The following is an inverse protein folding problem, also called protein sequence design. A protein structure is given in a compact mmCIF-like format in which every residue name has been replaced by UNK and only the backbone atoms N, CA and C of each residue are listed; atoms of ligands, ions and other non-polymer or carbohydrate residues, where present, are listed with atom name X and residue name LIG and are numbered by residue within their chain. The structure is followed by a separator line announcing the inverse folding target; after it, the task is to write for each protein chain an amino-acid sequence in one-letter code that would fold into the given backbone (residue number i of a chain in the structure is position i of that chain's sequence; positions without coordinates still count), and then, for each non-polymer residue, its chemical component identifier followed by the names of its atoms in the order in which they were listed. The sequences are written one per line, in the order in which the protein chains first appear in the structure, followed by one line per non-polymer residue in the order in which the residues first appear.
data_IF_952816872220
#
_entry.id   IF_952816872220
#
_cell.length_a   1.000
_cell.length_b   1.000
_cell.length_c   1.000
_cell.angle_alpha   90.00
_cell.angle_beta   90.00
_cell.angle_gamma   90.00
#
_symmetry.space_group_name_H-M   'P 1'
#
loop_
_entity.id
_entity.type
_entity.pdbx_description
1 polymer ?
#
# COMPACT_ATOMS: atom_id res chain seq x y z
N UNK A 1 -44.24 -27.35 -96.28
CA UNK A 1 -44.05 -26.18 -95.38
C UNK A 1 -43.18 -26.91 -94.42
N UNK A 2 -41.91 -26.47 -94.56
CA UNK A 2 -40.86 -27.00 -94.42
C UNK A 2 -39.97 -26.07 -93.26
N UNK A 3 -39.61 -26.85 -91.75
CA UNK A 3 -38.78 -26.28 -90.98
C UNK A 3 -38.31 -27.22 -90.24
N UNK A 4 -36.68 -28.27 -90.72
CA UNK A 4 -36.21 -28.80 -90.25
C UNK A 4 -34.75 -28.26 -90.50
N UNK A 5 -33.74 -28.80 -89.76
CA UNK A 5 -32.28 -28.51 -89.98
C UNK A 5 -31.43 -27.27 -89.74
N UNK A 6 -30.62 -27.13 -89.23
CA UNK A 6 -29.68 -27.03 -88.21
C UNK A 6 -28.67 -26.22 -88.63
N UNK A 7 -27.40 -25.81 -88.73
CA UNK A 7 -26.17 -25.99 -88.84
C UNK A 7 -25.79 -24.71 -89.56
N UNK A 8 -24.57 -23.85 -89.29
CA UNK A 8 -23.35 -23.60 -88.45
C UNK A 8 -23.34 -22.33 -88.49
N UNK A 9 -22.78 -21.72 -86.92
CA UNK A 9 -21.71 -20.31 -86.50
C UNK A 9 -20.90 -20.91 -86.31
N UNK A 10 -19.48 -20.56 -87.02
CA UNK A 10 -18.20 -21.31 -86.92
C UNK A 10 -17.95 -20.21 -85.30
N UNK A 11 -17.71 -21.29 -84.03
CA UNK A 11 -16.52 -20.03 -83.09
C UNK A 11 -14.78 -20.21 -83.78
N UNK A 12 -13.82 -19.55 -83.04
CA UNK A 12 -14.13 -19.39 -81.64
C UNK A 12 -12.98 -17.78 -81.05
N UNK A 13 -14.02 -17.40 -80.12
CA UNK A 13 -12.27 -16.96 -79.69
C UNK A 13 -12.79 -16.65 -77.78
N UNK A 14 -11.95 -17.25 -76.77
CA UNK A 14 -11.69 -17.50 -75.59
C UNK A 14 -11.34 -16.63 -75.03
N UNK A 15 -12.34 -16.25 -73.67
CA UNK A 15 -11.81 -16.08 -72.75
C UNK A 15 -12.20 -16.68 -71.27
N UNK A 16 -11.60 -16.98 -70.72
CA UNK A 16 -12.91 -17.61 -69.19
C UNK A 16 -12.27 -16.92 -67.63
N UNK A 17 -13.64 -16.72 -67.22
CA UNK A 17 -13.37 -15.65 -65.49
C UNK A 17 -14.65 -15.51 -64.81
N UNK A 18 -14.74 -16.24 -63.49
CA UNK A 18 -15.41 -16.46 -63.15
C UNK A 18 -15.90 -15.43 -62.27
N UNK A 19 -17.33 -15.05 -62.32
CA UNK A 19 -18.30 -13.89 -61.43
C UNK A 19 -19.20 -15.04 -60.66
N UNK A 20 -18.76 -15.89 -59.71
CA UNK A 20 -19.84 -16.57 -58.93
C UNK A 20 -19.24 -17.26 -57.73
N UNK A 21 -18.20 -17.13 -57.48
CA UNK A 21 -17.54 -18.35 -56.55
C UNK A 21 -17.19 -17.13 -54.86
N UNK A 22 -17.17 -16.09 -54.97
CA UNK A 22 -16.75 -15.05 -54.27
C UNK A 22 -17.30 -14.51 -52.63
N UNK A 23 -18.23 -14.90 -53.14
CA UNK A 23 -19.40 -14.30 -52.24
C UNK A 23 -20.10 -15.51 -51.22
N UNK A 24 -19.61 -16.54 -51.26
CA UNK A 24 -19.92 -17.80 -50.54
C UNK A 24 -19.07 -17.85 -49.12
N UNK A 25 -17.63 -17.35 -49.29
CA UNK A 25 -16.39 -17.94 -48.53
C UNK A 25 -16.03 -16.80 -47.64
N UNK A 26 -17.20 -15.92 -47.48
CA UNK A 26 -16.84 -14.10 -46.35
C UNK A 26 -17.69 -14.60 -45.20
N UNK A 27 -18.64 -15.15 -45.31
CA UNK A 27 -19.27 -15.31 -43.87
C UNK A 27 -19.42 -16.57 -42.74
N UNK A 28 -18.41 -17.25 -43.17
CA UNK A 28 -18.14 -18.50 -41.96
C UNK A 28 -17.12 -18.42 -41.45
N UNK A 29 -15.85 -18.03 -41.76
CA UNK A 29 -14.98 -17.24 -40.87
C UNK A 29 -15.32 -16.48 -39.79
N UNK A 30 -16.08 -15.39 -40.03
CA UNK A 30 -16.62 -14.34 -39.19
C UNK A 30 -17.41 -15.11 -37.74
N UNK A 31 -18.36 -15.53 -38.02
CA UNK A 31 -18.80 -16.02 -37.05
C UNK A 31 -18.22 -16.53 -36.25
N UNK A 32 -17.02 -17.98 -37.05
CA UNK A 32 -15.64 -18.49 -36.13
C UNK A 32 -15.22 -17.63 -35.57
N UNK A 33 -14.42 -16.92 -35.73
CA UNK A 33 -13.80 -15.79 -35.05
C UNK A 33 -14.70 -15.10 -34.17
N UNK A 34 -16.56 -14.58 -34.19
CA UNK A 34 -17.28 -13.53 -33.18
C UNK A 34 -17.14 -14.38 -32.13
N UNK A 35 -17.39 -15.88 -32.43
CA UNK A 35 -17.72 -17.10 -31.15
C UNK A 35 -16.30 -17.34 -30.67
N UNK A 36 -15.19 -17.30 -31.02
CA UNK A 36 -13.68 -17.17 -30.27
C UNK A 36 -13.64 -15.76 -29.53
N UNK A 37 -13.91 -15.01 -30.41
CA UNK A 37 -14.08 -13.00 -29.43
C UNK A 37 -14.84 -13.61 -27.89
N UNK A 38 -16.16 -14.29 -28.70
CA UNK A 38 -17.33 -14.70 -27.22
C UNK A 38 -16.15 -15.65 -26.20
N UNK A 39 -15.94 -16.46 -26.58
CA UNK A 39 -15.34 -17.43 -25.66
C UNK A 39 -13.72 -16.77 -24.69
N UNK A 40 -13.33 -15.97 -25.74
CA UNK A 40 -12.07 -15.26 -25.42
C UNK A 40 -12.68 -13.86 -24.26
N UNK A 41 -13.52 -13.29 -24.47
CA UNK A 41 -13.90 -12.26 -23.50
C UNK A 41 -15.07 -13.06 -22.35
N UNK A 42 -15.21 -13.98 -22.40
CA UNK A 42 -15.53 -14.84 -21.01
C UNK A 42 -14.98 -15.63 -19.71
N UNK A 43 -13.71 -15.85 -20.88
CA UNK A 43 -12.79 -16.63 -20.12
C UNK A 43 -12.12 -15.35 -19.74
N UNK A 44 -11.80 -14.15 -20.31
CA UNK A 44 -11.19 -13.16 -19.38
C UNK A 44 -11.87 -12.17 -18.62
N UNK A 45 -13.69 -12.71 -18.53
CA UNK A 45 -14.17 -11.70 -17.60
C UNK A 45 -14.26 -12.80 -16.07
N UNK A 46 -14.17 -13.79 -16.72
CA UNK A 46 -13.99 -14.99 -15.40
C UNK A 46 -12.72 -15.27 -14.32
N UNK A 47 -11.63 -14.94 -15.48
CA UNK A 47 -10.75 -14.74 -14.85
C UNK A 47 -9.92 -13.27 -14.37
N UNK A 48 -10.78 -12.49 -14.48
CA UNK A 48 -10.52 -10.97 -14.19
C UNK A 48 -11.75 -11.30 -12.26
N UNK A 49 -12.93 -11.50 -12.85
CA UNK A 49 -13.44 -12.04 -11.60
C UNK A 49 -13.03 -13.11 -10.53
N UNK A 50 -12.17 -14.29 -10.98
CA UNK A 50 -11.36 -14.73 -10.19
C UNK A 50 -10.28 -14.21 -9.24
N UNK A 51 -9.36 -13.36 -9.81
CA UNK A 51 -8.63 -12.29 -9.84
C UNK A 51 -9.17 -11.37 -8.56
N UNK A 52 -10.43 -10.81 -9.07
CA UNK A 52 -11.02 -10.07 -8.27
C UNK A 52 -11.62 -10.97 -6.69
N UNK A 53 -12.13 -11.57 -6.82
CA UNK A 53 -12.49 -12.65 -6.03
C UNK A 53 -11.18 -12.95 -4.63
N UNK A 54 -10.57 -13.85 -5.42
CA UNK A 54 -9.05 -14.10 -4.53
C UNK A 54 -7.99 -12.77 -3.89
N UNK A 55 -7.96 -11.32 -5.29
CA UNK A 55 -6.59 -10.26 -4.62
C UNK A 55 -7.82 -9.71 -3.62
N UNK A 56 -9.18 -9.55 -3.33
CA UNK A 56 -9.91 -8.47 -2.41
C UNK A 56 -9.90 -7.24 -3.49
N UNK A 57 -11.01 -6.87 -3.46
CA UNK A 57 -11.24 -5.28 -4.11
C UNK A 57 -10.38 -4.23 -2.72
N UNK A 58 -9.59 -4.87 -2.27
CA UNK A 58 -9.15 -3.88 -1.37
C UNK A 58 -7.30 -4.10 -1.60
N UNK A 59 -7.30 -4.71 -2.07
CA UNK A 59 -5.48 -5.23 -2.03
C UNK A 59 -5.34 -4.25 -2.98
N UNK A 60 -5.73 -4.23 -4.43
CA UNK A 60 -5.38 -3.34 -4.97
C UNK A 60 -5.51 -1.83 -5.16
N UNK A 61 -6.75 -1.46 -4.41
CA UNK A 61 -6.99 0.02 -3.28
C UNK A 61 -6.26 0.30 -2.52
N UNK A 62 -5.43 -0.57 -1.68
CA UNK A 62 -4.60 -0.53 -0.86
C UNK A 62 -3.13 0.21 -0.98
N UNK A 63 -2.89 -0.46 -2.81
CA UNK A 63 -1.55 -0.61 -2.85
C UNK A 63 -1.64 0.71 -3.80
N UNK A 64 -2.60 1.20 -4.21
CA UNK A 64 -2.90 2.68 -4.73
C UNK A 64 -2.80 4.17 -3.80
N UNK A 65 -3.58 3.73 -2.55
CA UNK A 65 -3.58 4.44 -1.99
C UNK A 65 -1.82 4.49 -0.94
N UNK A 66 -1.31 3.63 -0.78
CA UNK A 66 0.24 3.30 -0.44
C UNK A 66 1.20 3.98 -1.39
N UNK A 67 1.35 3.77 -2.70
CA UNK A 67 1.89 4.65 -3.33
C UNK A 67 1.20 6.19 -3.55
N UNK A 68 0.19 6.22 -3.07
CA UNK A 68 -0.22 7.81 -3.32
C UNK A 68 0.53 8.59 -1.97
N UNK A 69 -0.30 7.94 -1.17
CA UNK A 69 0.97 8.66 0.23
C UNK A 69 1.78 8.57 0.07
N UNK A 70 2.63 7.48 -0.08
CA UNK A 70 4.02 7.54 -0.09
C UNK A 70 4.75 8.48 -1.64
N UNK A 71 3.97 8.52 -2.42
CA UNK A 71 4.29 9.84 -3.56
C UNK A 71 4.04 11.27 -2.95
N UNK A 72 2.97 11.21 -2.01
CA UNK A 72 2.66 12.47 -1.68
C UNK A 72 4.27 13.21 -0.38
N UNK A 73 4.25 11.87 0.29
CA UNK A 73 5.38 12.24 1.67
C UNK A 73 6.85 12.71 0.54
N UNK A 74 7.00 11.21 -0.45
CA UNK A 74 8.19 11.93 -0.88
C UNK A 74 8.14 12.96 -1.87
N UNK A 75 7.25 13.24 -2.59
CA UNK A 75 6.99 14.79 -3.05
C UNK A 75 7.54 15.97 -2.28
N UNK A 76 6.61 15.71 -0.96
CA UNK A 76 7.25 16.21 0.23
C UNK A 76 9.15 16.49 0.86
N UNK A 77 9.90 15.44 0.67
CA UNK A 77 10.76 15.43 1.29
C UNK A 77 11.82 15.94 0.54
N UNK A 78 11.48 15.94 -1.15
CA UNK A 78 12.11 16.48 -2.03
C UNK A 78 11.69 18.06 -2.08
N UNK A 79 10.87 18.80 -1.85
CA UNK A 79 10.83 20.44 -2.18
C UNK A 79 10.50 20.80 -0.81
N UNK A 80 10.37 20.49 0.15
CA UNK A 80 10.69 21.42 1.44
C UNK A 80 10.60 20.17 2.76
N UNK A 81 11.90 20.18 3.44
CA UNK A 81 12.50 19.48 4.81
C UNK A 81 11.33 19.86 5.72
N UNK A 82 11.26 21.35 5.83
CA UNK A 82 10.27 21.45 7.29
C UNK A 82 9.18 21.23 7.49
N UNK A 83 7.98 21.21 5.91
CA UNK A 83 6.49 20.52 5.57
C UNK A 83 6.32 18.78 6.53
N UNK A 84 7.87 18.53 5.68
CA UNK A 84 8.08 16.75 5.69
C UNK A 84 8.77 16.57 7.58
N UNK A 85 9.29 17.09 8.05
CA UNK A 85 9.44 17.33 9.73
C UNK A 85 8.12 17.70 10.44
N UNK A 86 7.38 18.38 10.37
CA UNK A 86 6.17 18.25 11.11
C UNK A 86 4.97 17.26 10.61
N UNK A 87 4.84 16.78 9.49
CA UNK A 87 4.54 15.73 9.17
C UNK A 87 5.03 14.64 9.98
N UNK A 88 6.09 13.94 10.10
CA UNK A 88 7.04 13.15 10.67
C UNK A 88 6.77 13.27 12.44
N UNK A 89 6.70 14.60 12.68
CA UNK A 89 6.42 14.77 14.00
C UNK A 89 5.46 14.55 14.27
N UNK A 90 3.98 14.65 13.71
CA UNK A 90 2.71 14.22 14.08
C UNK A 90 2.39 12.97 13.81
N UNK A 91 3.24 11.81 13.19
CA UNK A 91 3.35 10.48 12.87
C UNK A 91 4.00 9.78 14.17
N UNK A 92 5.13 10.57 14.32
CA UNK A 92 5.71 9.59 15.37
C UNK A 92 4.88 9.97 17.24
N UNK A 93 4.14 11.05 17.09
CA UNK A 93 3.36 11.24 18.11
C UNK A 93 2.19 10.08 18.16
N UNK A 94 1.39 10.44 16.89
CA UNK A 94 0.28 9.50 16.91
C UNK A 94 0.79 8.15 17.01
N UNK A 95 2.35 7.28 16.29
CA UNK A 95 2.81 6.39 16.34
C UNK A 95 2.67 5.89 17.82
N UNK A 96 3.72 6.65 18.68
CA UNK A 96 3.48 6.92 20.49
C UNK A 96 2.25 6.39 20.80
N UNK A 97 1.29 7.24 20.61
CA UNK A 97 -0.31 7.07 21.15
C UNK A 97 -0.70 5.49 20.99
N UNK A 98 -0.86 5.24 19.95
CA UNK A 98 -1.63 4.03 19.34
C UNK A 98 -0.73 2.86 19.85
N UNK A 99 0.39 3.23 19.95
CA UNK A 99 1.56 2.27 20.17
C UNK A 99 1.09 1.61 21.82
N UNK A 100 1.19 2.98 22.31
CA UNK A 100 1.14 2.81 24.02
C UNK A 100 -0.42 2.10 24.10
N UNK A 101 -1.03 2.76 23.38
CA UNK A 101 -2.58 2.67 23.67
C UNK A 101 -2.75 0.61 23.27
N UNK A 102 -2.30 0.19 22.47
CA UNK A 102 -2.04 -1.07 22.03
C UNK A 102 -1.61 -2.02 23.14
N UNK A 103 -0.21 -1.36 23.27
CA UNK A 103 0.57 -2.02 24.66
C UNK A 103 -0.41 -1.95 26.11
N UNK A 104 -1.59 -1.00 26.39
CA UNK A 104 -2.29 -0.82 27.32
C UNK A 104 -3.41 -2.17 27.22
N UNK A 105 -3.69 -2.15 25.98
CA UNK A 105 -4.87 -3.28 25.51
C UNK A 105 -4.34 -4.60 25.59
N UNK A 106 -3.42 -5.05 25.31
CA UNK A 106 -1.85 -6.18 25.94
C UNK A 106 -2.00 -6.43 27.44
N UNK A 107 -2.67 -5.76 28.49
CA UNK A 107 -2.72 -5.97 29.44
C UNK A 107 -1.30 -4.92 30.49
N UNK A 108 -0.44 -4.12 29.33
CA UNK A 108 0.84 -3.79 29.82
C UNK A 108 0.69 -2.23 30.34
N UNK A 109 1.06 -1.70 31.72
CA UNK A 109 0.77 -0.36 31.79
C UNK A 109 1.99 0.45 31.48
N UNK A 110 1.53 1.38 30.37
CA UNK A 110 2.56 2.37 30.07
C UNK A 110 1.88 3.65 29.65
N UNK A 111 2.81 4.53 30.60
CA UNK A 111 2.90 6.13 30.89
C UNK A 111 2.40 6.65 29.72
N UNK A 112 1.34 7.04 29.66
CA UNK A 112 1.43 8.19 27.89
C UNK A 112 1.70 9.37 28.23
N UNK A 113 1.83 9.88 28.77
CA UNK A 113 2.31 11.36 28.80
C UNK A 113 3.56 11.69 28.77
N UNK A 114 4.74 10.95 29.81
CA UNK A 114 5.79 10.95 29.16
C UNK A 114 6.50 10.32 27.72
N UNK A 115 5.89 8.93 27.55
CA UNK A 115 6.23 8.84 26.34
C UNK A 115 5.41 9.90 24.77
N UNK A 116 4.63 10.80 25.06
CA UNK A 116 4.20 11.36 23.69
C UNK A 116 5.24 12.79 24.24
N UNK A 117 5.74 13.21 25.22
CA UNK A 117 6.41 13.78 25.45
C UNK A 117 8.21 13.89 24.90
N UNK A 118 8.02 12.46 24.81
CA UNK A 118 9.50 12.06 24.35
C UNK A 118 9.36 12.06 22.71
N UNK A 119 8.28 11.57 22.47
CA UNK A 119 7.91 11.35 20.43
C UNK A 119 7.91 13.39 20.28
N UNK A 120 7.76 13.92 20.83
CA UNK A 120 7.44 15.42 20.19
C UNK A 120 9.18 15.90 20.48
N UNK A 121 9.97 16.29 21.92
CA UNK A 121 10.98 16.25 22.87
C UNK A 121 12.41 15.76 21.49
N UNK A 122 12.70 14.59 20.81
CA UNK A 122 13.66 13.28 20.37
C UNK A 122 13.64 14.22 18.86
N UNK A 123 12.25 14.18 18.14
CA UNK A 123 12.58 14.49 16.57
C UNK A 123 12.77 15.96 16.91
N UNK A 124 12.05 17.17 17.61
CA UNK A 124 12.38 17.95 17.35
C UNK A 124 13.83 18.67 17.74
N UNK A 125 14.33 17.80 18.47
CA UNK A 125 15.34 18.02 19.27
C UNK A 125 16.78 17.70 17.59
N UNK A 126 16.54 16.98 17.29
CA UNK A 126 16.94 16.15 16.13
C UNK A 126 16.92 17.15 15.19
N UNK A 127 15.89 17.93 14.59
CA UNK A 127 15.80 18.58 13.30
C UNK A 127 16.47 20.00 13.59
N UNK A 128 16.46 20.85 15.02
CA UNK A 128 16.67 21.59 15.65
C UNK A 128 18.12 21.85 15.99
N UNK A 129 18.27 21.25 16.64
CA UNK A 129 20.08 21.25 17.43
C UNK A 129 20.87 20.82 16.92
N UNK A 130 20.34 19.20 15.85
CA UNK A 130 21.10 18.28 15.37
C UNK A 130 21.41 16.81 16.06
N UNK A 131 22.25 16.39 15.23
CA UNK A 131 22.55 14.72 16.00
C UNK A 131 22.80 14.33 16.83
N UNK A 132 24.07 15.14 17.18
CA UNK A 132 24.59 14.97 18.52
C UNK A 132 23.22 14.78 20.03
N UNK A 133 22.62 16.05 19.52
CA UNK A 133 21.60 16.67 21.01
C UNK A 133 20.56 15.67 20.70
N UNK A 134 19.92 15.07 19.76
CA UNK A 134 18.79 13.91 19.60
C UNK A 134 19.60 13.11 20.60
N UNK A 135 21.01 12.13 20.58
CA UNK A 135 21.08 11.39 21.46
C UNK A 135 21.05 11.84 22.83
N UNK A 136 21.31 12.69 23.45
CA UNK A 136 21.46 13.36 25.02
C UNK A 136 19.63 13.44 25.39
N UNK A 137 18.89 14.08 24.41
CA UNK A 137 17.65 14.06 23.89
C UNK A 137 16.98 12.61 24.89
N UNK A 138 17.47 11.65 23.67
CA UNK A 138 17.15 10.57 23.46
C UNK A 138 17.26 9.76 25.18
N UNK A 139 18.29 9.77 25.13
CA UNK A 139 18.97 9.36 26.63
C UNK A 139 18.31 9.58 28.20
N UNK A 140 18.13 11.01 28.13
CA UNK A 140 17.38 11.63 28.94
C UNK A 140 15.79 11.35 29.16
N UNK A 141 15.45 11.24 27.83
CA UNK A 141 13.96 10.86 27.53
C UNK A 141 13.76 9.65 28.23
N UNK A 142 13.98 8.86 28.07
CA UNK A 142 14.15 7.46 28.51
C UNK A 142 14.21 7.01 29.52
N UNK A 143 15.46 7.66 30.35
CA UNK A 143 15.72 7.88 32.09
C UNK A 143 14.05 8.77 32.79
N UNK A 144 13.79 9.73 31.76
CA UNK A 144 12.47 10.35 32.59
C UNK A 144 11.35 9.47 32.48
N UNK A 145 11.16 8.47 31.63
CA UNK A 145 10.16 8.15 31.33
C UNK A 145 10.15 6.49 32.39
N UNK A 146 11.37 5.91 32.81
CA UNK A 146 11.58 5.20 33.81
C UNK A 146 11.54 5.48 35.04
N UNK A 147 12.20 7.04 35.39
CA UNK A 147 11.72 7.44 36.12
C UNK A 147 10.32 7.80 36.99
N UNK A 148 9.51 8.22 35.83
CA UNK A 148 8.33 8.71 35.98
C UNK A 148 7.31 7.36 36.18
N UNK A 149 7.85 6.07 35.78
CA UNK A 149 7.43 5.05 35.73
C UNK A 149 7.24 4.86 37.36
N UNK A 150 8.41 4.96 37.94
CA UNK A 150 8.72 3.79 39.30
C UNK A 150 8.53 5.00 39.93
N UNK A 151 8.34 6.04 40.08
CA UNK A 151 7.96 6.90 41.22
C UNK A 151 6.19 6.95 41.04
N UNK A 152 5.15 6.70 39.36
CA UNK A 152 4.10 6.40 39.72
C UNK A 152 3.81 4.92 40.32
N UNK A 153 4.43 3.73 39.98
CA UNK A 153 4.30 2.87 41.00
C UNK A 153 4.65 2.94 42.29
N UNK A 154 5.58 3.89 42.89
CA UNK A 154 5.69 3.67 44.63
C UNK A 154 4.52 4.80 45.11
N UNK A 155 3.68 5.45 44.08
CA UNK A 155 2.61 6.53 44.78
C UNK A 155 1.42 5.59 45.10
N UNK A 156 1.28 4.82 43.56
CA UNK A 156 0.33 3.32 43.91
C UNK A 156 0.38 2.31 44.80
N UNK A 157 1.42 2.15 45.62
CA UNK A 157 1.56 1.51 46.53
C UNK A 157 1.81 0.11 45.90
N UNK A 158 1.58 -0.57 44.71
CA UNK A 158 1.50 -1.57 44.09
C UNK A 158 2.91 -2.84 44.94
N UNK A 159 2.26 -3.68 45.58
CA UNK A 159 2.63 -4.65 46.07
C UNK A 159 3.25 -5.19 45.14
N UNK A 160 3.88 -5.34 43.68
CA UNK A 160 4.08 -5.95 42.62
C UNK A 160 5.55 -6.77 42.80
N UNK A 161 5.27 -8.32 41.93
CA UNK A 161 6.91 -9.19 41.68
C UNK A 161 7.56 -8.34 40.83
N UNK A 162 8.95 -8.49 41.34
CA UNK A 162 10.06 -8.24 40.54
C UNK A 162 10.07 -8.29 38.86
N UNK A 163 9.67 -8.88 38.16
CA UNK A 163 9.15 -9.28 37.04
C UNK A 163 8.76 -8.05 36.11
N UNK A 164 7.22 -7.69 36.85
CA UNK A 164 6.80 -6.38 36.31
C UNK A 164 7.53 -4.89 36.21
N UNK A 165 8.66 -5.18 37.06
CA UNK A 165 9.39 -3.84 37.27
C UNK A 165 10.01 -3.65 35.94
N UNK A 166 10.85 -5.02 35.93
CA UNK A 166 12.08 -5.66 34.51
C UNK A 166 11.17 -5.10 32.92
N UNK A 167 9.83 -5.76 32.74
CA UNK A 167 8.97 -5.77 31.93
C UNK A 167 8.63 -4.26 31.77
N UNK A 168 7.95 -3.03 32.40
CA UNK A 168 7.76 -2.08 32.87
C UNK A 168 9.01 -1.07 32.33
N UNK A 169 10.36 -1.53 32.54
CA UNK A 169 11.32 -0.54 31.87
C UNK A 169 11.57 -0.83 30.96
N UNK A 170 11.40 -2.46 30.09
CA UNK A 170 11.72 -2.65 28.68
C UNK A 170 11.02 -1.89 27.67
N UNK A 171 8.98 -1.61 28.24
CA UNK A 171 8.23 -0.98 27.30
C UNK A 171 8.38 0.90 27.93
N UNK A 172 8.96 1.23 28.71
CA UNK A 172 9.20 2.41 28.73
C UNK A 172 10.62 2.89 28.10
N UNK A 173 11.55 2.09 27.71
CA UNK A 173 12.68 2.09 26.90
C UNK A 173 12.51 1.79 25.39
N UNK A 174 11.78 0.54 24.86
CA UNK A 174 11.43 0.35 23.88
C UNK A 174 10.40 1.16 22.99
N UNK A 175 9.81 1.90 23.77
CA UNK A 175 8.64 3.05 22.93
C UNK A 175 9.97 4.38 22.36
N UNK A 176 10.23 4.93 23.34
CA UNK A 176 11.42 5.71 22.72
C UNK A 176 12.21 5.62 21.48
N UNK A 177 12.95 3.73 21.75
CA UNK A 177 13.81 3.88 20.93
C UNK A 177 12.83 3.09 19.10
N UNK A 178 12.04 2.45 19.55
CA UNK A 178 11.63 3.07 18.20
C UNK A 178 11.04 3.61 17.70
N UNK A 179 9.97 4.64 17.84
CA UNK A 179 9.19 5.30 17.18
C UNK A 179 9.59 6.88 17.14
N UNK A 180 10.40 7.46 18.63
CA UNK A 180 10.56 8.80 18.51
C UNK A 180 12.09 8.86 18.07
N UNK A 181 13.01 7.78 18.39
CA UNK A 181 14.05 7.36 17.38
C UNK A 181 14.18 7.49 16.07
N UNK A 182 13.49 6.45 15.01
CA UNK A 182 13.49 6.52 14.16
C UNK A 182 12.61 7.78 13.29
N UNK A 183 12.04 8.07 13.93
CA UNK A 183 11.43 9.23 13.15
C UNK A 183 12.72 10.79 13.19
N UNK A 184 12.94 10.58 14.31
CA UNK A 184 14.75 11.59 14.20
C UNK A 184 15.63 11.23 13.69
N UNK A 185 15.55 10.02 12.62
CA UNK A 185 16.39 9.70 11.91
C UNK A 185 15.70 9.84 10.49
N UNK A 186 14.65 9.93 10.11
CA UNK A 186 14.24 10.09 8.90
C UNK A 186 14.13 11.69 8.45
N UNK A 187 13.64 12.56 9.55
CA UNK A 187 14.40 14.07 9.38
C UNK A 187 15.40 14.43 9.08
#
# INVERSE_FOLDING_TARGET
MSDSSRDADPSPDTVPGGHGSMRRSARAPRNEFELQMAHARAEFEEANERIKQRTGRDLILAIVIGLAIGLVVFVSLVFANWPFALFALAVAVLGVFEFSRALQGAGRKVDLIPQVAIAVIVPATAYLLGPWQMWVALFCGVVVAIVWRLVGQMIERDGRTYGNVVDDVLLATFVPLYVPFLASLAI
#
